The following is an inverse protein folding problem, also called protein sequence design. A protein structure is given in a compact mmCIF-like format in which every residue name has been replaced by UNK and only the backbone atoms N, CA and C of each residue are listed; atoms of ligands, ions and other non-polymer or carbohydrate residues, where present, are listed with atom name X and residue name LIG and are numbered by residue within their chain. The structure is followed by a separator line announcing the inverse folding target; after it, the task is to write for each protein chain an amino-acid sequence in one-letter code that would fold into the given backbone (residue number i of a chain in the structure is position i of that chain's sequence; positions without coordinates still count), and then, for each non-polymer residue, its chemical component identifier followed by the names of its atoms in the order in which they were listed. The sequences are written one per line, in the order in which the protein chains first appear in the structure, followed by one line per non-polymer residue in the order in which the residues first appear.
data_IF_792164676124
#
_entry.id   IF_792164676124
#
_cell.length_a   1.000
_cell.length_b   1.000
_cell.length_c   1.000
_cell.angle_alpha   90.00
_cell.angle_beta   90.00
_cell.angle_gamma   90.00
#
_symmetry.space_group_name_H-M   'P 1'
#
loop_
_entity.id
_entity.type
_entity.pdbx_description
1 polymer ?
#
# COMPACT_ATOMS: atom_id res chain seq x y z
N UNK A 1 -4.41 8.46 26.50
CA UNK A 1 -4.39 10.21 25.71
C UNK A 1 -3.45 8.65 24.43
N UNK A 2 -4.85 8.11 23.17
CA UNK A 2 -3.58 7.53 22.59
C UNK A 2 -3.60 8.40 21.10
N UNK A 3 -1.88 8.17 21.28
CA UNK A 3 -1.35 9.11 20.55
C UNK A 3 -1.04 8.41 19.39
N UNK A 4 -2.26 8.83 18.49
CA UNK A 4 -2.25 8.31 16.68
C UNK A 4 -1.21 8.96 16.43
N UNK A 5 0.13 8.86 15.94
CA UNK A 5 1.03 8.96 14.73
C UNK A 5 0.05 8.35 13.51
N UNK A 6 -0.79 9.16 13.15
CA UNK A 6 -0.88 9.41 11.31
C UNK A 6 -0.10 9.21 11.07
N UNK A 7 0.81 8.59 10.00
CA UNK A 7 1.69 9.15 9.04
C UNK A 7 1.40 9.86 7.74
N UNK A 8 -0.07 9.96 7.59
CA UNK A 8 -0.67 10.13 6.62
C UNK A 8 -1.93 10.54 6.41
N UNK A 9 -3.12 11.43 5.69
CA UNK A 9 -4.71 11.62 5.57
C UNK A 9 -4.81 11.17 4.62
N UNK A 10 -5.78 10.77 4.23
CA UNK A 10 -6.32 10.46 2.73
C UNK A 10 -7.83 10.62 2.91
N UNK A 11 -8.19 11.99 2.19
CA UNK A 11 -9.34 12.28 2.30
C UNK A 11 -10.54 12.16 1.11
N UNK A 12 -11.41 11.89 1.57
CA UNK A 12 -12.91 11.54 0.42
C UNK A 12 -13.39 12.60 -0.34
N UNK A 13 -14.46 12.36 -1.36
CA UNK A 13 -15.36 13.52 -1.86
C UNK A 13 -14.83 14.28 -2.46
N UNK A 14 -12.93 14.58 -2.49
CA UNK A 14 -12.61 15.83 -2.50
C UNK A 14 -12.78 16.82 -1.63
N UNK A 15 -13.06 16.76 -0.33
CA UNK A 15 -13.38 17.45 0.83
C UNK A 15 -12.15 18.25 1.14
N UNK A 16 -11.90 19.29 0.95
CA UNK A 16 -10.92 20.55 0.75
C UNK A 16 -10.45 21.10 2.81
N UNK A 17 -9.45 20.41 3.38
CA UNK A 17 -9.86 20.91 4.82
C UNK A 17 -9.28 22.39 4.77
N UNK A 18 -9.78 22.88 5.90
CA UNK A 18 -9.73 24.44 6.09
C UNK A 18 -8.23 24.76 6.30
N UNK A 19 -8.07 25.88 5.81
CA UNK A 19 -6.30 26.50 5.86
C UNK A 19 -5.58 25.96 6.99
N UNK A 20 -6.02 26.18 8.46
CA UNK A 20 -5.38 25.92 9.78
C UNK A 20 -4.56 24.56 9.56
N UNK A 21 -5.71 23.43 9.08
CA UNK A 21 -5.41 22.26 8.99
C UNK A 21 -4.64 21.62 8.01
N UNK A 22 -4.49 22.15 6.58
CA UNK A 22 -3.49 22.39 5.73
C UNK A 22 -2.31 23.02 6.09
N UNK A 23 -2.25 24.12 6.91
CA UNK A 23 -0.95 24.68 7.72
C UNK A 23 0.07 24.08 8.78
N UNK A 24 -1.21 23.59 9.95
CA UNK A 24 -0.69 22.13 10.79
C UNK A 24 -0.15 20.67 10.12
N UNK A 25 -1.08 20.39 9.05
CA UNK A 25 -0.05 18.78 8.80
C UNK A 25 1.05 19.25 7.65
N UNK A 26 1.03 20.61 7.04
CA UNK A 26 2.60 20.88 6.88
C UNK A 26 3.55 21.04 7.78
N UNK A 27 3.48 21.76 8.28
CA UNK A 27 4.21 21.75 10.00
C UNK A 27 4.77 20.62 10.26
N UNK A 28 3.64 19.87 10.76
CA UNK A 28 3.92 18.22 11.05
C UNK A 28 4.74 17.31 10.36
N UNK A 29 4.72 17.82 8.72
CA UNK A 29 5.68 16.51 7.67
C UNK A 29 4.39 15.93 7.53
N UNK A 30 3.05 16.21 7.31
CA UNK A 30 1.94 14.73 7.53
C UNK A 30 1.73 14.81 5.96
N UNK A 31 1.56 14.03 4.92
CA UNK A 31 1.10 14.19 3.69
C UNK A 31 -0.41 14.04 3.90
N UNK A 32 -1.60 15.07 2.77
CA UNK A 32 -2.64 14.93 2.52
C UNK A 32 -2.83 14.56 1.58
N UNK A 33 -3.75 13.26 1.10
CA UNK A 33 -3.73 13.01 -0.53
C UNK A 33 -5.76 13.24 -0.29
N UNK A 34 -6.23 14.23 -1.28
CA UNK A 34 -7.40 14.18 -1.67
C UNK A 34 -8.04 13.32 -2.69
N UNK A 35 -8.48 12.49 -2.88
CA UNK A 35 -9.48 11.19 -3.72
C UNK A 35 -10.74 11.75 -3.89
N UNK A 36 -11.51 11.86 -5.31
CA UNK A 36 -12.90 12.23 -5.70
C UNK A 36 -13.82 10.95 -4.98
N UNK A 37 -13.18 9.42 -4.76
CA UNK A 37 -14.20 8.33 -3.99
C UNK A 37 -14.92 9.05 -3.12
N UNK A 38 -15.32 8.48 -2.97
CA UNK A 38 -15.99 7.97 -1.67
C UNK A 38 -15.55 7.20 -0.21
N UNK A 39 -15.68 7.15 0.91
CA UNK A 39 -14.65 6.73 1.55
C UNK A 39 -14.88 5.02 1.31
N UNK A 40 -16.09 4.22 1.40
CA UNK A 40 -16.23 2.89 0.87
C UNK A 40 -15.09 2.17 -0.39
N UNK A 41 -15.54 3.37 -1.47
CA UNK A 41 -14.60 2.75 -2.36
C UNK A 41 -13.50 3.30 -2.71
N UNK A 42 -12.72 4.45 -2.03
CA UNK A 42 -11.25 4.11 -1.54
C UNK A 42 -10.84 3.57 -0.38
N UNK A 43 -11.44 3.10 0.56
CA UNK A 43 -11.39 1.84 1.36
C UNK A 43 -11.22 0.42 0.57
N UNK A 44 -11.84 0.01 0.18
CA UNK A 44 -12.15 -1.23 -1.19
C UNK A 44 -10.73 -1.17 -1.97
N UNK A 45 -10.39 0.31 -2.41
CA UNK A 45 -9.54 0.01 -3.23
C UNK A 45 -8.25 0.23 -2.59
N UNK A 46 -7.86 0.81 -1.24
CA UNK A 46 -7.00 0.66 -0.28
C UNK A 46 -6.49 -0.68 -0.06
N UNK A 47 -7.62 -1.76 0.33
CA UNK A 47 -7.58 -3.18 0.71
C UNK A 47 -7.39 -4.04 -0.43
N UNK A 48 -7.41 -3.74 -1.35
CA UNK A 48 -7.10 -4.01 -2.85
C UNK A 48 -5.80 -4.18 -3.15
N UNK A 49 -5.17 -2.93 -2.45
CA UNK A 49 -3.23 -2.70 -3.02
C UNK A 49 -2.88 -4.14 -2.72
N UNK A 50 -2.81 -4.81 -3.89
CA UNK A 50 -1.33 -6.17 -4.04
C UNK A 50 0.17 -5.37 -4.54
N UNK A 51 1.24 -5.20 -3.22
CA UNK A 51 2.61 -4.90 -4.01
C UNK A 51 3.22 -5.71 -4.85
N UNK A 52 3.26 -4.99 -6.08
CA UNK A 52 3.85 -5.50 -7.14
C UNK A 52 5.16 -6.39 -6.72
N UNK A 53 5.43 -7.45 -7.12
CA UNK A 53 6.87 -8.38 -6.82
C UNK A 53 7.99 -7.63 -7.81
N UNK A 54 8.76 -7.09 -7.84
CA UNK A 54 9.89 -7.08 -7.96
C UNK A 54 11.39 -7.26 -8.23
N UNK A 55 11.96 -7.09 -9.38
CA UNK A 55 13.20 -8.31 -9.43
C UNK A 55 14.23 -7.82 -7.93
N UNK A 56 14.31 -7.10 -7.46
CA UNK A 56 14.66 -6.38 -6.46
C UNK A 56 14.33 -6.93 -5.07
N UNK A 57 13.30 -7.02 -4.96
CA UNK A 57 12.67 -8.20 -3.95
C UNK A 57 12.86 -9.10 -3.61
N UNK A 58 14.69 -9.33 -3.13
CA UNK A 58 15.34 -10.54 -2.68
C UNK A 58 14.62 -11.60 -1.83
N UNK A 59 14.00 -11.42 -0.82
CA UNK A 59 13.43 -11.78 -0.12
C UNK A 59 12.21 -12.43 0.01
N UNK A 60 11.39 -12.16 -0.67
CA UNK A 60 9.97 -12.48 -1.80
C UNK A 60 10.67 -13.29 -2.75
N UNK A 61 11.29 -13.16 -3.58
CA UNK A 61 12.16 -13.43 -4.64
C UNK A 61 13.02 -15.41 -4.12
N UNK A 62 13.55 -14.92 -2.64
CA UNK A 62 14.02 -16.51 -2.32
C UNK A 62 13.18 -17.01 -1.60
N UNK A 63 12.00 -16.32 -1.50
CA UNK A 63 10.95 -17.16 -0.65
C UNK A 63 10.50 -17.94 -1.41
N UNK A 64 10.04 -17.33 -2.60
CA UNK A 64 9.00 -17.97 -4.00
C UNK A 64 9.70 -19.11 -4.60
N UNK A 65 10.99 -18.72 -4.67
CA UNK A 65 12.11 -19.78 -5.46
C UNK A 65 12.22 -21.04 -4.31
N UNK A 66 12.36 -20.62 -2.97
CA UNK A 66 12.10 -22.17 -1.87
C UNK A 66 10.57 -23.04 -2.01
N UNK A 67 9.45 -22.06 -2.12
CA UNK A 67 8.01 -22.86 -2.42
C UNK A 67 7.91 -23.44 -3.66
N UNK A 68 8.37 -22.86 -4.40
CA UNK A 68 8.38 -23.72 -5.64
C UNK A 68 9.76 -24.92 -6.08
N UNK A 69 10.67 -24.82 -5.50
CA UNK A 69 11.58 -26.31 -5.11
C UNK A 69 10.58 -27.22 -4.00
N UNK A 70 10.34 -26.77 -3.49
CA UNK A 70 10.06 -27.73 -2.22
C UNK A 70 8.59 -28.33 -2.42
N UNK A 71 7.24 -27.67 -3.64
CA UNK A 71 5.75 -28.18 -3.66
C UNK A 71 6.05 -28.40 -5.19
N UNK A 72 6.81 -28.06 -6.44
CA UNK A 72 6.50 -28.10 -7.71
C UNK A 72 7.54 -28.66 -8.19
N UNK A 73 6.96 -29.96 -8.94
CA UNK A 73 7.91 -31.00 -9.53
C UNK A 73 8.65 -30.10 -10.39
N UNK A 74 9.90 -30.03 -10.91
CA UNK A 74 9.98 -28.98 -11.99
C UNK A 74 10.63 -29.79 -12.99
N UNK A 75 10.83 -31.13 -12.86
CA UNK A 75 11.17 -32.11 -14.10
C UNK A 75 10.17 -32.62 -14.67
N UNK A 76 9.01 -32.43 -13.88
CA UNK A 76 7.54 -32.90 -15.06
C UNK A 76 7.75 -31.79 -15.66
N UNK A 77 7.50 -30.88 -15.42
CA UNK A 77 7.03 -29.67 -16.55
C UNK A 77 7.66 -29.53 -17.89
N UNK A 78 8.88 -30.62 -18.49
CA UNK A 78 9.60 -30.38 -18.97
C UNK A 78 10.94 -29.14 -19.48
N UNK A 79 12.34 -29.71 -19.83
CA UNK A 79 12.49 -29.02 -20.33
C UNK A 79 12.12 -27.48 -20.57
N UNK A 80 11.92 -25.92 -20.14
CA UNK A 80 12.29 -24.67 -20.57
C UNK A 80 13.82 -24.18 -21.05
#
# INVERSE_FOLDING_TARGET
MLEYSQTDCLLTNNIVPPANVLTHAGEQGVPILLVPHDTYTTAMQVERIEPLLTADDEEKVALITRLVKENVDLAALGSL
#
